data_IF_377158481132
#
_entry.id   IF_377158481132
#
_cell.length_a   1.000
_cell.length_b   1.000
_cell.length_c   1.000
_cell.angle_alpha   90.00
_cell.angle_beta   90.00
_cell.angle_gamma   90.00
#
_symmetry.space_group_name_H-M   'P 1'
#
loop_
_entity.id
_entity.type
_entity.pdbx_description
1 polymer ?
#
# COMPACT_ATOMS: atom_id res chain seq x y z
N UNK A 1 7.79 19.17 5.16
CA UNK A 1 6.86 18.96 4.66
C UNK A 1 7.12 17.87 3.41
N UNK A 2 7.71 18.14 2.46
CA UNK A 2 8.23 16.73 1.40
C UNK A 2 8.63 15.45 1.50
N UNK A 3 9.41 15.81 2.89
CA UNK A 3 10.10 14.71 3.64
C UNK A 3 8.79 13.78 4.49
N UNK A 4 7.66 14.31 5.21
CA UNK A 4 6.71 13.65 5.52
C UNK A 4 5.81 12.85 4.51
N UNK A 5 5.85 13.16 3.34
CA UNK A 5 5.23 12.52 1.92
C UNK A 5 5.61 12.02 1.65
N UNK A 6 7.73 11.79 1.78
CA UNK A 6 8.00 10.70 1.22
C UNK A 6 8.27 9.76 2.15
N UNK A 7 7.93 9.81 3.40
CA UNK A 7 7.79 8.74 4.54
C UNK A 7 6.95 8.04 4.45
N UNK A 8 5.72 8.50 3.90
CA UNK A 8 4.06 8.37 3.68
C UNK A 8 4.38 7.08 2.68
N UNK A 9 5.11 7.65 1.39
CA UNK A 9 5.07 7.00 0.13
C UNK A 9 5.68 5.62 0.78
N UNK A 10 7.10 5.68 1.56
CA UNK A 10 8.04 4.52 1.45
C UNK A 10 6.90 3.65 2.44
N UNK A 11 6.33 4.05 3.37
CA UNK A 11 5.70 3.62 4.82
C UNK A 11 4.63 2.67 3.43
N UNK A 12 3.97 2.98 2.72
CA UNK A 12 3.16 2.29 1.91
C UNK A 12 3.86 1.01 0.69
N UNK A 13 4.66 1.56 0.54
CA UNK A 13 5.73 0.59 -0.03
C UNK A 13 6.20 -0.40 1.03
N UNK A 14 6.82 0.20 1.68
CA UNK A 14 6.91 -0.97 2.74
C UNK A 14 5.80 -2.20 3.76
N UNK A 15 4.81 -1.58 3.87
CA UNK A 15 3.41 -2.42 4.50
C UNK A 15 3.20 -2.71 3.55
N UNK A 16 3.04 -2.61 2.34
CA UNK A 16 2.93 -3.53 1.16
C UNK A 16 3.61 -4.68 0.74
N UNK A 17 4.54 -4.36 0.50
CA UNK A 17 5.51 -5.71 0.59
C UNK A 17 6.19 -6.56 2.01
N UNK A 18 6.22 -6.33 2.53
CA UNK A 18 5.66 -6.86 4.16
C UNK A 18 4.30 -7.88 4.13
N UNK A 19 3.31 -7.18 3.47
CA UNK A 19 2.04 -7.84 3.70
C UNK A 19 1.70 -8.91 2.75
N UNK A 20 2.57 -8.45 1.45
CA UNK A 20 2.96 -9.76 0.34
C UNK A 20 3.47 -10.58 0.76
N UNK A 21 4.62 -10.53 1.43
CA UNK A 21 5.66 -11.47 2.16
C UNK A 21 5.19 -12.30 2.96
N UNK A 22 4.11 -11.96 3.85
CA UNK A 22 3.54 -12.68 4.97
C UNK A 22 2.01 -13.30 4.07
N UNK A 23 1.73 -12.56 2.93
CA UNK A 23 0.81 -13.82 2.33
C UNK A 23 0.87 -15.00 1.68
N UNK A 24 2.60 -14.81 1.60
CA UNK A 24 3.34 -15.89 1.02
C UNK A 24 3.84 -16.85 1.43
N UNK A 25 3.89 -16.32 3.00
CA UNK A 25 4.29 -17.28 3.52
C UNK A 25 3.11 -18.09 4.58
N UNK A 26 1.76 -17.60 4.13
CA UNK A 26 0.42 -18.06 4.44
C UNK A 26 -0.30 -19.50 3.19
N UNK A 27 -0.20 -18.89 2.13
CA UNK A 27 -0.87 -19.61 1.26
C UNK A 27 0.38 -20.78 0.64
N UNK A 28 0.19 -21.54 0.62
CA UNK A 28 0.61 -23.29 0.20
C UNK A 28 0.75 -23.04 -1.12
N UNK A 29 -0.83 -22.87 -1.42
CA UNK A 29 -0.79 -22.37 -3.32
C UNK A 29 -1.58 -21.57 -3.41
N UNK A 30 -1.50 -21.14 -4.65
CA UNK A 30 -1.71 -19.91 -5.58
C UNK A 30 -3.32 -19.67 -5.37
N UNK A 31 -4.17 -20.83 -5.41
CA UNK A 31 -5.39 -20.96 -5.06
C UNK A 31 -5.91 -20.69 -4.01
N UNK A 32 -5.12 -20.62 -2.36
CA UNK A 32 -5.40 -19.91 -1.17
C UNK A 32 -5.11 -18.96 -1.15
N UNK A 33 -4.90 -17.84 -2.45
CA UNK A 33 -5.17 -16.57 -2.50
C UNK A 33 -6.34 -15.71 -3.10
N UNK A 34 -6.29 -14.58 -2.30
CA UNK A 34 -8.21 -13.86 -3.07
C UNK A 34 -8.11 -13.67 -4.38
N UNK A 35 -9.37 -13.80 -4.56
CA UNK A 35 -9.78 -13.79 -6.46
C UNK A 35 -8.93 -12.73 -6.82
N UNK A 36 -9.10 -11.75 -6.64
CA UNK A 36 -8.65 -10.33 -6.93
C UNK A 36 -6.66 -10.44 -7.59
N UNK A 37 -5.97 -10.83 -6.06
CA UNK A 37 -4.94 -10.98 -6.46
C UNK A 37 -4.37 -12.43 -7.36
N UNK A 38 -5.21 -13.33 -7.44
CA UNK A 38 -5.06 -14.34 -8.09
C UNK A 38 -5.12 -13.47 -9.80
N UNK A 39 -6.21 -12.84 -9.80
CA UNK A 39 -6.07 -11.62 -11.20
C UNK A 39 -5.20 -11.19 -11.16
N UNK A 40 -4.91 -10.30 -10.46
CA UNK A 40 -3.66 -9.23 -10.35
C UNK A 40 -2.19 -10.11 -11.06
N UNK A 41 -1.69 -11.18 -10.14
CA UNK A 41 -0.27 -12.01 -10.60
C UNK A 41 -0.90 -12.71 -12.48
N UNK A 42 -2.04 -13.14 -12.05
CA UNK A 42 -1.96 -13.62 -13.82
C UNK A 42 -1.83 -12.71 -14.85
N UNK A 43 -2.64 -11.43 -15.00
CA UNK A 43 -2.42 -10.32 -14.96
C UNK A 43 -1.16 -9.41 -15.61
N UNK A 44 -0.36 -9.56 -14.80
CA UNK A 44 1.69 -9.16 -14.85
C UNK A 44 2.28 -10.00 -15.42
N UNK A 45 1.74 -11.31 -15.49
CA UNK A 45 2.65 -12.74 -16.26
C UNK A 45 2.23 -12.48 -17.65
N UNK A 46 0.64 -12.11 -17.89
CA UNK A 46 0.22 -12.20 -19.32
C UNK A 46 0.91 -10.74 -20.00
N UNK A 47 0.97 -9.51 -19.43
CA UNK A 47 1.44 -8.31 -19.89
C UNK A 47 2.79 -8.37 -20.26
N UNK A 48 3.42 -9.35 -19.83
CA UNK A 48 4.82 -9.33 -19.45
C UNK A 48 5.45 -9.56 -20.97
N UNK A 49 6.54 -9.31 -22.26
CA UNK A 49 7.55 -9.36 -22.91
C UNK A 49 8.17 -10.66 -23.01
N UNK A 50 8.66 -11.01 -21.90
CA UNK A 50 9.16 -12.21 -21.90
C UNK A 50 8.72 -12.85 -21.75
N UNK A 51 8.15 -14.07 -22.68
CA UNK A 51 7.39 -15.35 -23.35
C UNK A 51 7.82 -16.40 -22.41
N UNK A 52 8.91 -16.50 -21.41
CA UNK A 52 8.84 -17.64 -20.37
C UNK A 52 8.41 -17.05 -19.17
N UNK A 53 8.31 -15.58 -18.63
CA UNK A 53 7.24 -15.39 -17.71
C UNK A 53 6.35 -16.34 -17.44
N UNK A 54 5.53 -16.95 -17.80
CA UNK A 54 4.39 -18.21 -18.15
C UNK A 54 5.58 -19.36 -17.02
N UNK A 55 6.57 -19.86 -17.40
CA UNK A 55 7.78 -20.81 -16.35
C UNK A 55 7.80 -20.70 -15.06
N UNK A 56 8.42 -18.62 -14.84
CA UNK A 56 8.65 -18.45 -13.48
C UNK A 56 6.98 -18.35 -12.80
N UNK A 57 6.50 -19.23 -12.84
CA UNK A 57 5.31 -19.44 -11.91
C UNK A 57 5.18 -21.15 -11.40
N UNK A 58 6.06 -21.69 -12.19
CA UNK A 58 6.37 -22.96 -11.59
C UNK A 58 6.71 -23.39 -10.18
N UNK A 59 5.90 -23.92 -9.46
CA UNK A 59 6.05 -24.56 -7.59
C UNK A 59 6.00 -23.19 -7.10
N UNK A 60 6.75 -23.20 -6.04
CA UNK A 60 7.04 -21.92 -5.42
C UNK A 60 7.62 -20.31 -6.57
N UNK A 61 7.14 -20.71 -7.49
CA UNK A 61 8.12 -19.46 -8.40
C UNK A 61 6.87 -18.35 -8.39
N UNK A 62 5.62 -18.77 -8.11
CA UNK A 62 4.52 -17.96 -8.23
C UNK A 62 4.50 -16.94 -7.12
N UNK A 63 5.36 -17.11 -6.10
CA UNK A 63 5.43 -16.03 -4.75
C UNK A 63 6.47 -14.99 -5.00
N UNK A 64 7.70 -15.17 -6.29
CA UNK A 64 8.16 -14.51 -6.69
C UNK A 64 8.13 -13.40 -7.46
N UNK A 65 7.19 -13.94 -8.53
CA UNK A 65 6.15 -13.24 -9.45
C UNK A 65 4.74 -12.39 -8.54
N UNK A 66 4.87 -13.08 -7.87
CA UNK A 66 3.44 -12.12 -6.70
C UNK A 66 4.27 -10.80 -6.34
N UNK A 67 5.17 -10.77 -5.31
CA UNK A 67 5.94 -9.92 -4.70
C UNK A 67 6.58 -9.34 -5.85
N UNK A 68 7.13 -9.61 -6.80
CA UNK A 68 7.79 -8.40 -7.73
C UNK A 68 6.48 -7.86 -9.06
N UNK A 69 5.39 -8.26 -8.61
CA UNK A 69 4.13 -7.76 -9.65
C UNK A 69 3.94 -6.51 -8.62
N UNK A 70 3.79 -6.65 -7.39
CA UNK A 70 3.70 -6.01 -6.02
C UNK A 70 4.27 -4.86 -5.83
N UNK A 71 5.74 -5.12 -5.98
CA UNK A 71 6.81 -4.23 -5.82
C UNK A 71 6.29 -3.22 -6.88
N UNK A 72 6.68 -4.05 -8.49
CA UNK A 72 6.65 -2.28 -9.30
C UNK A 72 5.63 -1.81 -9.33
N UNK A 73 4.35 -2.15 -8.85
CA UNK A 73 3.30 -1.33 -8.53
C UNK A 73 3.06 0.16 -7.98
N UNK A 74 3.55 -0.22 -6.85
CA UNK A 74 3.60 0.74 -5.58
C UNK A 74 4.99 1.23 -6.01
N UNK A 75 5.91 0.97 -6.30
CA UNK A 75 7.20 1.73 -7.04
C UNK A 75 7.11 2.84 -8.30
N UNK A 76 6.43 2.69 -9.00
CA UNK A 76 5.11 3.39 -10.25
C UNK A 76 4.47 4.66 -9.45
N UNK A 77 4.35 4.89 -7.61
CA UNK A 77 3.39 5.61 -7.17
C UNK A 77 4.23 6.49 -6.78
N UNK A 78 4.25 7.93 -7.95
CA UNK A 78 4.87 9.25 -7.35
C UNK A 78 3.69 9.91 -6.59
N UNK A 79 2.43 9.75 -6.09
CA UNK A 79 1.29 10.36 -5.85
C UNK A 79 0.97 9.50 -4.38
N UNK A 80 0.71 9.58 -3.47
CA UNK A 80 0.27 8.75 -2.90
C UNK A 80 -1.41 8.88 -2.19
N UNK A 81 -2.58 9.29 -3.32
CA UNK A 81 -3.91 9.79 -3.21
C UNK A 81 -4.57 8.70 -2.93
N UNK A 82 -5.68 8.53 -1.60
CA UNK A 82 -6.44 7.54 -2.11
C UNK A 82 -6.70 6.36 -3.22
N UNK A 83 -7.00 7.81 -4.00
CA UNK A 83 -7.86 7.00 -5.53
C UNK A 83 -6.47 6.54 -6.31
N UNK A 84 -5.29 6.47 -5.87
CA UNK A 84 -3.82 5.85 -6.64
C UNK A 84 -3.40 4.79 -5.57
N UNK A 85 -3.73 4.47 -4.37
CA UNK A 85 -3.74 3.61 -3.41
C UNK A 85 -4.39 2.51 -3.11
N UNK A 86 -5.73 2.86 -3.12
CA UNK A 86 -6.92 2.18 -3.26
C UNK A 86 -6.79 0.89 -3.97
N UNK A 87 -6.88 0.89 -5.06
CA UNK A 87 -6.51 0.35 -6.55
C UNK A 87 -5.31 -0.74 -6.84
N UNK A 88 -4.39 -0.56 -5.60
CA UNK A 88 -3.15 -0.89 -5.59
C UNK A 88 -3.42 -1.64 -4.46
N UNK A 89 -3.76 -1.79 -3.14
CA UNK A 89 -4.43 -2.69 -2.01
C UNK A 89 -5.64 -3.43 -2.28
N UNK A 90 -6.23 -3.17 -2.96
CA UNK A 90 -7.29 -4.06 -3.57
C UNK A 90 -6.95 -5.04 -4.58
N UNK A 91 -5.53 -5.04 -5.43
CA UNK A 91 -5.44 -5.81 -6.69
C UNK A 91 -4.67 -7.02 -5.92
N UNK A 92 -3.48 -6.34 -4.77
CA UNK A 92 -2.37 -7.10 -4.25
C UNK A 92 -2.98 -7.68 -3.03
N UNK A 93 -3.92 -7.01 -2.04
CA UNK A 93 -4.23 -7.81 -0.99
C UNK A 93 -6.23 -8.08 -0.81
N UNK A 94 -6.59 -7.78 -1.54
CA UNK A 94 -8.14 -7.86 -1.51
C UNK A 94 -8.54 -6.61 -0.55
N UNK A 95 -8.21 -6.35 -0.33
CA UNK A 95 -8.69 -4.99 0.34
C UNK A 95 -9.43 -3.63 -0.43
N UNK A 96 -11.02 -4.03 -0.60
CA UNK A 96 -11.63 -2.74 -1.00
C UNK A 96 -11.24 -1.65 -1.33
N UNK A 97 -11.17 -1.03 -0.50
CA UNK A 97 -10.50 0.66 0.34
C UNK A 97 -9.71 0.96 1.30
N UNK A 98 -8.65 0.98 1.26
CA UNK A 98 -7.51 1.21 2.74
C UNK A 98 -8.13 2.48 3.12
N UNK A 99 -8.30 3.70 2.18
CA UNK A 99 -8.39 4.74 2.79
C UNK A 99 -9.84 4.71 3.82
N UNK A 100 -10.89 4.04 3.49
CA UNK A 100 -12.13 3.80 4.59
C UNK A 100 -11.21 3.85 6.09
N UNK A 101 -10.80 3.11 6.66
CA UNK A 101 -10.14 2.51 7.54
C UNK A 101 -9.58 3.99 8.63
N UNK A 102 -8.72 5.19 7.89
CA UNK A 102 -8.48 5.88 8.16
C UNK A 102 -9.41 7.05 8.98
N UNK A 103 -9.10 7.68 10.32
CA UNK A 103 -9.95 8.15 11.64
C UNK A 103 -9.86 9.28 10.78
N UNK A 104 -9.03 9.72 10.31
CA UNK A 104 -9.39 11.38 9.79
C UNK A 104 -10.22 11.71 8.58
N UNK A 105 -10.50 10.49 7.58
CA UNK A 105 -10.66 10.60 6.66
C UNK A 105 -9.93 10.16 5.43
N UNK A 106 -10.44 10.50 4.29
CA UNK A 106 -9.81 9.97 2.83
C UNK A 106 -8.82 11.52 2.22
N UNK A 107 -10.04 12.38 2.72
CA UNK A 107 -9.93 13.79 2.37
C UNK A 107 -8.65 14.49 2.88
N UNK A 108 -8.46 14.51 4.49
CA UNK A 108 -7.22 14.79 4.87
C UNK A 108 -5.97 14.95 4.32
N UNK A 109 -5.88 13.21 3.86
CA UNK A 109 -4.23 12.46 3.33
C UNK A 109 -4.31 13.09 1.62
N UNK A 110 -5.73 12.78 0.77
CA UNK A 110 -5.38 13.65 -0.26
C UNK A 110 -5.29 15.05 -0.41
N UNK A 111 -5.54 16.15 0.72
CA UNK A 111 -4.98 17.39 0.55
C UNK A 111 -3.81 17.62 1.21
N UNK A 112 -3.14 17.07 1.93
CA UNK A 112 -1.83 16.56 2.55
C UNK A 112 -1.17 16.84 1.05
N UNK A 113 -1.11 15.48 0.42
CA UNK A 113 -0.46 15.04 -0.68
C UNK A 113 -0.82 16.37 -1.97
N UNK A 114 -2.34 16.88 -2.33
CA UNK A 114 -1.84 18.20 -2.88
C UNK A 114 -1.54 19.06 -2.74
N UNK A 115 -1.17 19.71 -1.28
CA UNK A 115 -1.00 20.62 -0.64
C UNK A 115 0.92 20.45 -1.07
N UNK A 116 1.69 19.44 -0.78
CA UNK A 116 2.93 18.61 -1.34
C UNK A 116 2.93 19.02 -2.80
N UNK A 117 2.07 18.69 -3.80
CA UNK A 117 2.28 18.75 -5.12
C UNK A 117 2.42 20.40 -5.62
N UNK A 118 1.36 21.21 -5.11
CA UNK A 118 1.31 22.48 -5.34
C UNK A 118 2.71 23.05 -4.83
N UNK A 119 3.10 22.69 -3.48
CA UNK A 119 4.28 23.47 -3.63
C UNK A 119 5.03 22.80 -4.28
N UNK A 120 5.64 21.46 -4.96
CA UNK A 120 6.71 21.16 -5.60
C UNK A 120 6.42 21.55 -7.16
N UNK A 121 5.21 22.18 -8.08
CA UNK A 121 4.98 22.75 -8.94
C UNK A 121 5.11 24.14 -8.93
N UNK A 122 4.79 24.82 -7.94
CA UNK A 122 4.88 26.38 -7.74
C UNK A 122 6.05 26.79 -6.95
N UNK A 123 6.88 26.39 -6.25
CA UNK A 123 7.44 27.00 -5.60
C UNK A 123 7.50 28.21 -4.50
N UNK A 124 8.12 28.93 -4.66
CA UNK A 124 7.46 30.59 -4.08
C UNK A 124 6.53 31.22 -4.22
N UNK A 125 5.72 30.57 -5.37
CA UNK A 125 4.23 31.07 -5.28
C UNK A 125 2.90 30.08 -5.07
N UNK A 126 3.93 29.18 -4.20
CA UNK A 126 2.25 27.99 -3.25
C UNK A 126 2.32 28.60 -2.09
N UNK A 127 1.27 28.18 -1.56
CA UNK A 127 0.48 28.77 -0.58
C UNK A 127 1.86 28.07 0.86
N UNK A 128 2.18 29.09 1.50
CA UNK A 128 3.01 29.06 2.60
C UNK A 128 2.73 27.90 3.33
N UNK A 129 3.13 26.98 3.83
CA UNK A 129 3.15 26.38 5.04
C UNK A 129 4.02 26.18 5.99
N UNK A 130 3.18 26.92 7.63
CA UNK A 130 3.85 27.07 8.59
C UNK A 130 5.04 25.90 8.67
N UNK A 131 5.20 25.67 9.86
CA UNK A 131 5.74 24.93 10.48
C UNK A 131 5.40 24.33 11.66
N UNK A 132 4.62 25.30 12.24
CA UNK A 132 3.38 25.16 13.27
C UNK A 132 2.22 23.80 12.15
N UNK A 133 1.29 24.36 11.57
CA UNK A 133 1.30 23.46 10.55
C UNK A 133 1.54 22.11 10.48
N UNK A 134 2.84 22.18 10.10
CA UNK A 134 3.34 20.79 9.44
C UNK A 134 3.29 19.57 11.06
N UNK A 135 3.69 20.47 12.36
CA UNK A 135 4.02 19.96 13.15
C UNK A 135 2.94 19.31 14.18
N UNK A 136 2.10 20.86 14.10
CA UNK A 136 0.68 20.38 14.73
C UNK A 136 -0.46 19.74 14.22
N UNK A 137 -0.45 19.93 12.63
CA UNK A 137 -1.96 19.18 11.75
C UNK A 137 -1.24 18.27 10.81
N UNK A 138 -0.41 18.28 10.39
CA UNK A 138 -0.38 17.20 9.00
C UNK A 138 0.16 16.26 9.79
N UNK A 139 1.73 15.95 10.68
CA UNK A 139 2.41 14.98 11.44
C UNK A 139 1.53 14.49 12.17
N UNK A 140 0.34 14.76 13.10
CA UNK A 140 -0.51 13.68 13.79
C UNK A 140 -1.09 13.16 13.01
N UNK A 141 -1.93 13.72 11.84
CA UNK A 141 -2.34 13.03 11.13
C UNK A 141 -2.28 11.88 10.32
N UNK A 142 -1.04 12.45 9.82
CA UNK A 142 -0.16 10.75 9.29
C UNK A 142 0.27 9.68 10.18
N UNK A 143 0.60 10.11 10.90
CA UNK A 143 1.22 9.42 12.45
C UNK A 143 -0.22 8.79 12.73
N UNK A 144 -1.23 9.22 12.74
CA UNK A 144 -2.74 8.59 13.27
C UNK A 144 -2.93 7.27 11.95
N UNK A 145 -2.80 8.00 10.71
CA UNK A 145 -3.55 7.36 9.45
C UNK A 145 -2.26 5.75 9.48
N UNK A 146 -1.05 5.74 9.75
CA UNK A 146 0.01 4.99 9.57
C UNK A 146 -0.36 3.79 10.91
N UNK A 147 -0.73 4.32 11.75
CA UNK A 147 -1.52 3.51 13.18
C UNK A 147 -2.73 2.91 12.45
N UNK A 148 -3.91 3.69 12.11
CA UNK A 148 -5.22 3.20 11.30
C UNK A 148 -4.76 2.03 10.55
N UNK A 149 -4.07 1.95 9.23
CA UNK A 149 -3.96 0.81 8.49
C UNK A 149 -3.42 -0.08 9.16
N UNK A 150 -1.77 0.32 10.04
CA UNK A 150 -1.21 -1.14 10.67
C UNK A 150 -2.63 -1.63 11.02
N UNK A 151 -3.01 -1.49 11.94
CA UNK A 151 -4.51 -2.01 12.94
C UNK A 151 -5.93 -2.74 11.71
N UNK A 152 -5.64 -2.13 10.87
CA UNK A 152 -6.79 -2.50 9.75
C UNK A 152 -6.23 -3.73 8.93
N UNK A 153 -5.00 -3.27 8.52
CA UNK A 153 -3.91 -4.81 7.65
C UNK A 153 -3.77 -5.89 8.42
N UNK A 154 -2.85 -5.59 9.54
CA UNK A 154 -2.84 -6.61 10.49
C UNK A 154 -4.43 -7.91 10.62
N UNK A 155 -5.71 -7.17 11.06
CA UNK A 155 -6.31 -7.87 11.13
C UNK A 155 -6.68 -8.47 10.01
N UNK A 156 -6.80 -7.68 8.62
CA UNK A 156 -7.41 -7.96 7.24
C UNK A 156 -6.36 -9.17 6.80
N UNK A 157 -5.17 -9.25 7.47
CA UNK A 157 -4.58 -10.35 6.60
C UNK A 157 -4.45 -11.52 7.70
N UNK A 158 -4.80 -11.50 8.80
CA UNK A 158 -5.49 -12.66 9.66
C UNK A 158 -7.19 -13.29 9.77
N UNK A 159 -7.29 -12.59 8.65
CA UNK A 159 -9.07 -12.84 8.21
C UNK A 159 -8.90 -13.61 6.90
N UNK A 160 -8.34 -13.31 6.20
CA UNK A 160 -7.79 -13.69 5.09
C UNK A 160 -7.60 -14.68 4.60
N UNK A 161 -6.77 -15.24 5.31
CA UNK A 161 -6.15 -17.07 5.98
C UNK A 161 -7.25 -17.64 6.92
N UNK A 162 -7.10 -19.13 6.54
CA UNK A 162 -7.51 -20.28 7.95
C UNK A 162 -7.10 -19.94 9.15
N UNK A 163 -5.61 -20.00 8.78
CA UNK A 163 -4.68 -19.79 10.13
C UNK A 163 -4.50 -18.81 10.67
N UNK A 164 -5.09 -18.30 11.99
CA UNK A 164 -5.76 -16.59 12.47
C UNK A 164 -4.46 -16.33 12.74
N UNK A 165 -2.89 -15.89 12.38
CA UNK A 165 -2.41 -15.23 12.62
C UNK A 165 -1.89 -13.76 12.07
N UNK A 166 -1.41 -12.73 12.95
CA UNK A 166 -1.21 -11.87 12.13
C UNK A 166 0.39 -11.56 11.86
N UNK A 167 0.53 -10.51 10.71
CA UNK A 167 1.90 -10.22 10.19
C UNK A 167 2.56 -9.78 11.28
N UNK A 168 1.83 -8.29 12.06
CA UNK A 168 2.35 -7.49 12.98
C UNK A 168 1.50 -7.51 14.02
N UNK A 169 1.85 -6.44 15.57
CA UNK A 169 0.98 -7.13 16.45
C UNK A 169 0.18 -5.40 16.20
N UNK A 170 -1.17 -5.74 16.65
CA UNK A 170 -2.04 -4.00 17.19
C UNK A 170 -1.24 -3.09 18.12
N UNK A 171 -1.48 -2.17 17.40
CA UNK A 171 -0.90 -1.12 18.39
C UNK A 171 -1.97 -0.22 18.84
N UNK A 172 -1.67 0.34 20.30
CA UNK A 172 -2.54 0.84 21.09
C UNK A 172 -3.12 1.98 20.78
N UNK A 173 -4.31 2.57 20.17
CA UNK A 173 -5.38 3.46 19.28
C UNK A 173 -5.40 4.77 20.35
#
# INVERSE_FOLDING_TARGET
>A
MLLLCAAWELYLEEVLSEAVDFACGRAAAPDDLPKEVKKAIAAYVVGSQHELKALAMAGDGWKAVYKEAAQIKIDAVNTPKPGVIDPIFKKFLGVNQLSSCWHHGEQVIKDFVTARGDIAHRGGDAGYVTIGKLRDEYRPQIERTVLDTDNFLSQHLRDMFRAKQRPWNKRAV
#
